data_IF_336521873822
#
_entry.id   IF_336521873822
#
_cell.length_a   1.000
_cell.length_b   1.000
_cell.length_c   1.000
_cell.angle_alpha   90.00
_cell.angle_beta   90.00
_cell.angle_gamma   90.00
#
_symmetry.space_group_name_H-M   'P 1'
#
loop_
_entity.id
_entity.type
_entity.pdbx_description
1 polymer ?
#
# COMPACT_ATOMS: atom_id res chain seq x y z
N UNK A 1 -10.76 -17.82 18.93
CA UNK A 1 -11.31 -18.40 17.54
C UNK A 1 -10.03 -18.00 16.56
N UNK A 2 -9.17 -18.86 16.11
CA UNK A 2 -7.95 -19.17 15.22
C UNK A 2 -8.31 -19.00 14.11
N UNK A 3 -8.07 -17.33 13.73
CA UNK A 3 -7.98 -17.53 11.67
C UNK A 3 -6.96 -17.54 11.73
N UNK A 4 -6.78 -19.03 10.84
CA UNK A 4 -6.21 -20.02 10.13
C UNK A 4 -5.95 -19.01 8.44
N UNK A 5 -5.35 -18.28 8.74
CA UNK A 5 -4.97 -17.94 7.20
C UNK A 5 -4.69 -18.97 6.19
N UNK A 6 -5.36 -19.53 5.12
CA UNK A 6 -5.40 -19.92 4.18
C UNK A 6 -4.06 -19.84 3.49
N UNK A 7 -2.81 -20.74 3.43
CA UNK A 7 -1.90 -20.63 2.43
C UNK A 7 -2.28 -20.14 1.22
N UNK A 8 -3.36 -19.92 0.47
CA UNK A 8 -4.01 -19.54 -0.64
C UNK A 8 -4.60 -18.21 -0.64
N UNK A 9 -5.12 -17.40 0.65
CA UNK A 9 -5.38 -16.51 0.96
C UNK A 9 -4.09 -15.49 1.22
N UNK A 10 -3.62 -15.74 1.62
CA UNK A 10 -1.35 -15.34 1.55
C UNK A 10 -1.16 -14.85 0.69
N UNK A 11 -1.23 -16.14 -0.98
CA UNK A 11 -0.72 -15.71 -2.11
C UNK A 11 -1.56 -14.91 -2.70
N UNK A 12 -3.25 -14.87 -2.33
CA UNK A 12 -4.09 -14.01 -2.75
C UNK A 12 -3.76 -12.56 -2.36
N UNK A 13 -3.46 -12.02 -1.02
CA UNK A 13 -3.27 -11.14 -0.55
C UNK A 13 -1.93 -10.61 -1.08
N UNK A 14 -0.91 -11.25 -1.65
CA UNK A 14 0.18 -11.19 -2.22
C UNK A 14 0.17 -10.36 -3.81
N UNK A 15 -0.91 -11.07 -4.34
CA UNK A 15 -0.80 -10.54 -5.38
C UNK A 15 -1.46 -9.47 -5.63
N UNK A 16 -2.81 -9.01 -5.13
CA UNK A 16 -3.46 -8.23 -5.10
C UNK A 16 -2.02 -6.74 -4.29
N UNK A 17 -1.64 -7.15 -3.51
CA UNK A 17 -0.90 -6.19 -2.85
C UNK A 17 0.17 -5.84 -4.19
N UNK A 18 0.52 -6.75 -4.60
CA UNK A 18 1.93 -6.57 -6.41
C UNK A 18 0.91 -5.61 -6.70
N UNK A 19 0.15 -6.00 -7.58
CA UNK A 19 -0.72 -5.10 -8.30
C UNK A 19 -1.37 -3.89 -8.05
N UNK A 20 -1.58 -3.56 -6.62
CA UNK A 20 -1.90 -2.22 -5.94
C UNK A 20 -0.45 -1.53 -6.24
N UNK A 21 1.16 -2.27 -5.48
CA UNK A 21 1.91 -1.37 -5.49
C UNK A 21 2.56 -0.99 -7.15
N UNK A 22 2.43 -1.34 -7.94
CA UNK A 22 2.31 -1.75 -9.53
C UNK A 22 1.77 -0.36 -10.04
N UNK A 23 0.34 -0.63 -9.54
CA UNK A 23 -0.64 0.21 -10.10
C UNK A 23 -0.61 1.94 -9.31
N UNK A 24 0.10 2.05 -8.44
CA UNK A 24 0.84 3.24 -7.65
C UNK A 24 1.48 4.31 -8.15
N UNK A 25 2.71 3.70 -8.99
CA UNK A 25 3.65 3.65 -10.19
C UNK A 25 3.40 4.34 -11.38
N UNK A 26 2.61 2.75 -11.82
CA UNK A 26 2.54 3.18 -13.71
C UNK A 26 1.28 3.26 -13.99
N UNK A 27 0.10 3.16 -13.44
CA UNK A 27 -0.91 2.75 -14.14
C UNK A 27 -1.84 3.95 -13.26
N UNK A 28 -1.84 4.34 -12.67
CA UNK A 28 -2.28 5.42 -11.54
C UNK A 28 -4.03 5.22 -12.23
N UNK A 29 -4.69 3.74 -12.16
CA UNK A 29 -5.88 3.58 -12.36
C UNK A 29 -6.84 3.45 -10.88
N UNK A 30 -6.48 4.39 -10.17
CA UNK A 30 -6.89 4.42 -8.34
C UNK A 30 -7.14 3.12 -8.21
N UNK A 31 -6.69 1.88 -8.10
CA UNK A 31 -6.55 0.60 -7.73
C UNK A 31 -6.09 0.72 -6.33
N UNK A 32 -5.07 1.98 -6.17
CA UNK A 32 -3.92 1.71 -5.03
C UNK A 32 -4.77 2.38 -4.01
N UNK A 33 -6.11 2.89 -4.11
CA UNK A 33 -6.57 3.48 -3.11
C UNK A 33 -7.17 2.70 -2.04
N UNK A 34 -7.10 3.21 -0.72
CA UNK A 34 -7.13 2.08 0.46
C UNK A 34 -8.84 1.55 0.98
N UNK A 35 -9.73 2.59 0.12
CA UNK A 35 -11.00 2.19 0.17
C UNK A 35 -10.78 0.67 -1.00
N UNK A 36 -10.60 0.77 -2.05
CA UNK A 36 -10.42 -0.04 -3.06
C UNK A 36 -9.77 -1.68 -2.49
N UNK A 37 -8.67 -1.03 -2.33
CA UNK A 37 -7.89 -2.48 -1.38
C UNK A 37 -8.19 -2.88 -0.31
N UNK A 38 -8.48 -2.22 0.75
CA UNK A 38 -9.09 -2.53 1.77
C UNK A 38 -10.95 -3.56 1.20
N UNK A 39 -11.22 -2.74 0.26
CA UNK A 39 -12.46 -4.17 0.14
C UNK A 39 -12.04 -4.95 -0.31
N UNK A 40 -10.97 -5.45 -1.61
CA UNK A 40 -10.90 -6.26 -1.99
C UNK A 40 -9.78 -7.55 -0.97
N UNK A 41 -9.09 -6.79 -0.24
CA UNK A 41 -8.21 -7.85 0.99
C UNK A 41 -9.50 -8.02 2.08
N UNK A 42 -10.51 -7.32 2.29
CA UNK A 42 -11.58 -7.92 3.19
C UNK A 42 -12.51 -8.66 2.39
N UNK A 43 -12.60 -8.91 1.09
CA UNK A 43 -13.06 -10.00 0.24
C UNK A 43 -12.35 -11.49 0.61
N UNK A 44 -10.95 -11.07 0.38
CA UNK A 44 -9.87 -12.38 0.41
C UNK A 44 -9.96 -13.10 1.58
N UNK A 45 -10.31 -12.17 2.88
CA UNK A 45 -10.16 -12.81 4.52
C UNK A 45 -11.24 -12.91 4.72
N UNK A 46 -12.70 -12.51 4.01
CA UNK A 46 -13.92 -13.21 4.50
C UNK A 46 -14.69 -11.85 5.20
N UNK A 47 -14.50 -11.06 5.19
CA UNK A 47 -14.91 -9.64 6.36
C UNK A 47 -14.96 -8.15 5.29
N UNK A 48 -15.65 -8.45 4.17
CA UNK A 48 -15.47 -6.89 3.28
C UNK A 48 -15.84 -5.79 3.86
N UNK A 49 -16.85 -5.89 5.06
CA UNK A 49 -17.47 -4.96 5.50
C UNK A 49 -16.27 -4.05 6.80
N UNK A 50 -15.73 -5.30 7.15
CA UNK A 50 -14.39 -4.21 7.99
C UNK A 50 -13.41 -3.58 7.18
N UNK A 51 -12.97 -4.43 6.09
CA UNK A 51 -11.85 -4.41 5.34
C UNK A 51 -12.62 -2.84 4.28
N UNK A 52 -13.62 -2.33 4.11
CA UNK A 52 -14.38 -1.35 3.85
C UNK A 52 -14.29 -0.04 4.56
N UNK A 53 -15.01 -1.03 6.02
CA UNK A 53 -14.82 0.47 7.08
C UNK A 53 -13.21 0.54 6.94
N UNK A 54 -12.22 -0.02 7.55
CA UNK A 54 -10.81 0.10 7.63
C UNK A 54 -10.42 1.15 6.71
N UNK A 55 -10.49 0.38 5.39
CA UNK A 55 -10.03 1.43 4.07
C UNK A 55 -10.38 2.71 4.08
N UNK A 56 -11.68 2.81 4.04
CA UNK A 56 -12.52 4.55 4.11
C UNK A 56 -11.60 5.10 5.24
N UNK A 57 -11.80 4.35 6.21
CA UNK A 57 -10.91 5.68 7.45
C UNK A 57 -9.63 5.71 7.30
N UNK A 58 -8.73 4.95 6.60
CA UNK A 58 -7.66 4.76 6.49
C UNK A 58 -7.26 6.19 5.30
N UNK A 59 -7.95 5.78 4.27
CA UNK A 59 -8.13 6.72 3.17
C UNK A 59 -8.42 8.38 3.38
N UNK A 60 -9.53 8.20 4.59
CA UNK A 60 -9.93 9.70 4.83
C UNK A 60 -8.57 9.97 6.16
N UNK A 61 -7.82 9.43 6.33
CA UNK A 61 -6.52 9.98 7.23
C UNK A 61 -4.99 10.41 6.18
N UNK A 62 -5.15 9.83 5.20
CA UNK A 62 -4.40 9.55 4.28
C UNK A 62 -4.81 10.86 3.18
N UNK A 63 -5.69 11.33 2.80
CA UNK A 63 -5.88 12.48 2.22
C UNK A 63 -4.92 13.95 2.42
N UNK A 64 -4.59 14.33 3.44
CA UNK A 64 -3.52 15.10 3.78
C UNK A 64 -2.40 15.00 3.06
N UNK A 65 -1.85 13.54 3.09
CA UNK A 65 -0.96 13.11 2.57
C UNK A 65 -0.27 13.52 1.37
N UNK A 66 -0.45 14.33 0.85
CA UNK A 66 0.08 14.34 -0.72
C UNK A 66 1.83 14.74 -0.92
N UNK A 67 2.45 14.13 -1.75
CA UNK A 67 3.74 14.85 -1.76
C UNK A 67 4.21 15.90 -2.02
N UNK A 68 4.78 16.78 -1.51
CA UNK A 68 4.90 18.07 -1.37
C UNK A 68 6.70 18.09 -1.72
N UNK A 69 7.20 17.70 -3.38
CA UNK A 69 9.06 17.96 -3.27
C UNK A 69 9.44 16.70 -3.26
N UNK A 70 11.01 16.46 -2.91
CA UNK A 70 11.27 15.32 -2.38
C UNK A 70 10.63 14.82 -0.84
N UNK A 71 10.28 15.17 -0.37
CA UNK A 71 9.23 14.59 0.79
C UNK A 71 8.42 13.60 0.31
N UNK A 72 9.04 12.24 0.59
CA UNK A 72 7.70 11.31 0.29
C UNK A 72 6.65 10.94 1.51
N UNK A 73 5.34 11.12 1.78
CA UNK A 73 4.52 11.27 2.84
C UNK A 73 4.42 9.14 3.20
N UNK A 74 4.10 9.19 4.30
CA UNK A 74 3.57 7.48 4.44
C UNK A 74 3.52 7.07 3.21
N UNK A 75 3.86 5.89 2.92
CA UNK A 75 2.54 4.71 2.09
C UNK A 75 1.54 4.46 2.25
N UNK A 76 0.12 5.37 1.86
CA UNK A 76 -1.11 4.75 2.18
C UNK A 76 -1.81 3.48 1.72
N UNK A 77 -1.28 3.09 0.80
CA UNK A 77 -1.24 1.83 -0.13
C UNK A 77 -1.28 0.33 1.14
N UNK A 78 0.66 0.72 1.49
CA UNK A 78 0.37 -0.66 2.22
C UNK A 78 0.06 -0.47 4.04
N UNK A 79 -0.15 1.06 4.14
CA UNK A 79 -1.02 1.10 5.59
C UNK A 79 -2.15 0.69 5.98
N UNK A 80 -2.89 1.16 4.20
CA UNK A 80 -4.47 0.42 4.31
C UNK A 80 -4.54 -0.76 3.96
N UNK A 81 -3.80 -1.84 3.70
CA UNK A 81 -3.67 -2.81 3.17
C UNK A 81 -3.30 -3.95 5.00
N UNK A 82 -2.23 -3.17 4.92
CA UNK A 82 -2.10 -3.78 6.59
C UNK A 82 -2.94 -3.15 7.90
N UNK A 83 -3.89 -1.97 7.76
CA UNK A 83 -4.92 -1.73 8.82
C UNK A 83 -6.13 -2.87 8.36
N UNK A 84 -6.34 -3.01 7.40
CA UNK A 84 -7.36 -4.43 6.80
C UNK A 84 -7.25 -5.45 7.43
N UNK A 85 -5.84 -6.12 7.18
CA UNK A 85 -5.44 -7.33 7.63
C UNK A 85 -5.29 -7.49 9.00
N UNK A 86 -5.20 -6.49 9.42
CA UNK A 86 -5.01 -6.40 11.59
C UNK A 86 -6.30 -6.31 11.85
N UNK A 87 -7.03 -4.95 11.18
CA UNK A 87 -8.50 -5.37 11.74
C UNK A 87 -9.17 -7.22 12.08
N UNK A 88 -9.02 -7.50 10.56
CA UNK A 88 -9.92 -8.80 10.37
C UNK A 88 -9.20 -10.12 11.30
N UNK A 89 -7.76 -9.84 11.28
CA UNK A 89 -7.34 -10.96 11.77
C UNK A 89 -7.78 -10.97 13.49
N UNK A 90 -6.84 -10.09 14.32
CA UNK A 90 -6.97 -9.68 15.34
C UNK A 90 -8.45 -8.97 15.90
N UNK A 91 -9.17 -8.73 14.76
CA UNK A 91 -10.83 -8.06 15.63
C UNK A 91 -10.44 -6.56 15.91
N UNK A 92 -9.66 -6.01 15.92
CA UNK A 92 -9.53 -4.53 16.05
C UNK A 92 -10.44 -3.61 15.92
N UNK A 93 -10.71 -2.73 16.42
CA UNK A 93 -11.58 -1.54 16.05
C UNK A 93 -10.89 -0.60 15.37
N UNK A 94 -11.09 -0.13 13.77
CA UNK A 94 -10.59 0.80 12.50
C UNK A 94 -9.84 1.39 13.37
N UNK A 95 -10.20 2.05 14.52
CA UNK A 95 -8.88 3.53 14.53
C UNK A 95 -7.50 2.38 15.22
N UNK A 96 -7.90 1.70 15.75
CA UNK A 96 -6.24 0.86 16.54
C UNK A 96 -6.28 0.37 15.70
N UNK A 97 -6.59 -0.24 14.41
CA UNK A 97 -5.84 -1.13 13.01
C UNK A 97 -5.36 -0.47 12.61
N UNK A 98 -5.95 1.23 12.34
CA UNK A 98 -4.99 2.06 11.56
C UNK A 98 -3.99 2.31 12.31
N UNK A 99 -3.50 2.72 13.32
CA UNK A 99 -2.90 3.67 14.43
C UNK A 99 -1.64 2.11 14.58
N UNK A 100 -2.25 0.56 14.32
CA UNK A 100 -1.21 -0.09 14.28
C UNK A 100 -0.33 -0.65 12.82
N UNK A 101 -1.14 -0.05 11.79
CA UNK A 101 -0.81 0.07 10.88
C UNK A 101 0.41 1.19 10.03
N UNK A 102 0.62 1.98 10.56
CA UNK A 102 1.17 3.12 10.69
C UNK A 102 2.88 2.81 10.54
N UNK A 103 3.59 2.36 11.59
CA UNK A 103 4.78 1.56 11.45
C UNK A 103 4.79 1.14 9.82
N UNK A 104 3.87 -0.06 9.70
CA UNK A 104 4.14 -0.79 8.34
C UNK A 104 4.29 0.55 7.16
N UNK A 105 3.25 0.93 7.32
CA UNK A 105 3.56 2.49 6.25
C UNK A 105 4.58 3.21 6.10
N UNK A 106 5.54 3.83 7.29
CA UNK A 106 6.56 4.29 7.16
C UNK A 106 7.64 3.12 6.61
N UNK A 107 7.82 1.76 6.71
CA UNK A 107 8.64 0.63 6.47
C UNK A 107 8.43 0.49 4.78
N UNK A 108 7.23 0.95 4.26
CA UNK A 108 6.73 0.72 3.28
C UNK A 108 7.45 1.99 2.12
N UNK A 109 7.10 3.25 3.22
CA UNK A 109 7.89 4.40 2.25
C UNK A 109 9.30 4.07 2.42
N UNK A 110 10.51 3.60 3.36
CA UNK A 110 11.37 3.68 3.06
C UNK A 110 12.20 2.76 2.31
N UNK A 111 11.08 1.36 2.07
CA UNK A 111 11.68 0.52 0.99
C UNK A 111 11.47 1.28 -0.61
N UNK A 112 10.08 2.10 -0.79
CA UNK A 112 10.28 2.88 -1.96
C UNK A 112 11.35 3.90 -2.21
N UNK A 113 11.60 4.67 -1.47
CA UNK A 113 12.42 5.44 -1.14
C UNK A 113 13.64 5.15 -1.54
N UNK A 114 14.38 4.27 -0.98
CA UNK A 114 15.69 2.96 -0.93
C UNK A 114 15.53 2.37 -2.48
N UNK A 115 14.59 1.92 -2.74
CA UNK A 115 14.16 1.71 -4.47
C UNK A 115 14.43 2.53 -5.25
N UNK A 116 13.85 4.01 -5.17
CA UNK A 116 14.06 5.14 -6.13
C UNK A 116 15.91 5.44 -6.01
N UNK A 117 16.21 5.75 -5.24
CA UNK A 117 17.50 6.04 -4.86
C UNK A 117 18.15 5.04 -5.33
N UNK A 118 18.14 3.84 -5.42
CA UNK A 118 18.97 2.09 -6.17
C UNK A 118 18.78 3.11 -7.40
N UNK A 119 17.77 3.18 -8.11
CA UNK A 119 17.67 3.39 -9.51
C UNK A 119 17.89 5.03 -9.87
N UNK A 120 18.21 5.87 -9.06
CA UNK A 120 19.01 7.17 -9.36
C UNK A 120 19.96 7.37 -10.56
N UNK A 121 21.10 6.10 -10.86
CA UNK A 121 21.89 6.16 -11.10
C UNK A 121 21.82 5.73 -12.89
N UNK A 122 20.80 4.77 -12.77
CA UNK A 122 19.86 4.26 -14.41
C UNK A 122 19.52 5.79 -15.19
N UNK A 123 18.70 6.67 -14.06
CA UNK A 123 18.29 8.07 -14.90
C UNK A 123 19.77 8.38 -15.56
N UNK A 124 21.11 8.83 -15.26
CA UNK A 124 22.28 9.48 -15.35
C UNK A 124 23.17 8.51 -16.71
N UNK A 125 22.61 7.18 -16.37
CA UNK A 125 22.56 6.50 -17.81
C UNK A 125 21.43 7.14 -18.97
N UNK A 126 20.25 7.36 -18.59
CA UNK A 126 19.40 8.18 -19.69
C UNK A 126 19.54 8.52 -20.15
N UNK A 127 19.85 9.69 -19.62
CA UNK A 127 20.62 10.74 -19.86
C UNK A 127 21.73 10.84 -20.92
N UNK A 128 22.56 10.29 -20.90
CA UNK A 128 23.90 10.07 -21.47
C UNK A 128 23.58 9.45 -22.57
N UNK A 129 22.76 8.16 -22.92
CA UNK A 129 22.43 7.94 -24.22
C UNK A 129 21.21 8.69 -24.79
N UNK A 130 20.28 9.44 -23.68
CA UNK A 130 19.59 10.97 -24.78
C UNK A 130 21.00 11.94 -25.29
N UNK A 131 21.92 11.89 -24.90
CA UNK A 131 22.89 13.06 -25.08
C UNK A 131 23.58 12.56 -26.42
N UNK A 132 24.16 11.00 -26.04
CA UNK A 132 24.55 10.29 -27.30
C UNK A 132 23.86 10.28 -28.48
N UNK A 133 22.28 9.87 -28.37
CA UNK A 133 21.51 10.10 -29.82
C UNK A 133 20.70 11.67 -30.27
N UNK A 134 21.92 13.04 -30.12
CA UNK A 134 21.68 14.10 -30.61
C UNK A 134 23.16 14.19 -30.86
#
# INVERSE_FOLDING_TARGET
MSFEITALQIILVFIVTFIAAIDQFNFLESLYQPIVTGAVIGAILGDVRTGLIVGGTYQLMTIGNMPIGGAQPPNAVIGGIMAAILAITLGLQPTVAVATAIPFSLLGQYAVTLLFTAMSPVMSYADRAAQEAS
#
